data_IF_881437531789
#
_entry.id   IF_881437531789
#
_cell.length_a   1.000
_cell.length_b   1.000
_cell.length_c   1.000
_cell.angle_alpha   90.00
_cell.angle_beta   90.00
_cell.angle_gamma   90.00
#
_symmetry.space_group_name_H-M   'P 1'
#
loop_
_entity.id
_entity.type
_entity.pdbx_description
1 polymer ?
#
# COMPACT_ATOMS: atom_id res chain seq x y z
N UNK A 1 -46.08 33.53 0.27
CA UNK A 1 -45.50 32.59 0.61
C UNK A 1 -43.79 32.13 0.11
N UNK A 2 -43.40 32.20 1.68
CA UNK A 2 -41.99 31.69 2.27
C UNK A 2 -41.85 30.47 1.28
N UNK A 3 -41.17 30.21 0.56
CA UNK A 3 -40.57 28.95 -0.23
C UNK A 3 -39.59 28.97 0.85
N UNK A 4 -39.53 28.04 2.00
CA UNK A 4 -38.66 27.63 2.61
C UNK A 4 -37.56 26.99 1.58
N UNK A 5 -36.08 27.30 1.02
CA UNK A 5 -34.96 26.91 0.30
C UNK A 5 -35.10 25.16 0.94
N UNK A 6 -35.56 24.55 -0.10
CA UNK A 6 -35.49 22.89 0.96
C UNK A 6 -33.67 23.08 1.12
N UNK A 7 -33.12 22.56 1.89
CA UNK A 7 -31.71 21.92 1.78
C UNK A 7 -31.53 20.88 1.03
N UNK A 8 -30.60 21.44 -0.03
CA UNK A 8 -30.45 20.14 -0.88
C UNK A 8 -28.75 20.36 -1.25
N UNK A 9 -28.24 18.53 -0.51
CA UNK A 9 -27.00 18.47 -0.50
C UNK A 9 -26.97 17.11 -0.76
N UNK A 10 -25.57 16.79 -1.97
CA UNK A 10 -25.26 15.40 -2.14
C UNK A 10 -23.62 15.17 -2.12
N UNK A 11 -23.12 14.00 -2.43
CA UNK A 11 -22.42 13.59 -1.91
C UNK A 11 -21.06 13.56 -2.91
N UNK A 12 -19.67 13.77 -3.17
CA UNK A 12 -18.99 13.68 -4.27
C UNK A 12 -18.19 12.94 -3.85
N UNK A 13 -17.51 11.77 -4.39
CA UNK A 13 -16.03 10.34 -4.34
C UNK A 13 -15.04 11.68 -5.24
N UNK A 14 -13.99 11.55 -4.27
CA UNK A 14 -12.58 11.85 -4.97
C UNK A 14 -11.57 11.25 -3.71
N UNK A 15 -10.27 11.18 -4.17
CA UNK A 15 -9.07 11.09 -3.05
C UNK A 15 -8.83 9.44 -4.04
N UNK A 16 -8.07 8.63 -2.54
CA UNK A 16 -7.77 7.48 -2.60
C UNK A 16 -8.82 6.43 -2.24
N UNK A 17 -9.59 5.65 -2.76
CA UNK A 17 -11.02 4.97 -2.88
C UNK A 17 -10.51 4.04 -1.22
N UNK A 18 -11.41 3.86 -0.24
CA UNK A 18 -11.60 3.35 0.77
C UNK A 18 -10.40 4.18 2.38
N UNK A 19 -10.34 5.28 1.57
CA UNK A 19 -9.22 5.96 2.15
C UNK A 19 -10.00 7.62 2.82
N UNK A 20 -10.23 8.08 1.45
CA UNK A 20 -11.10 9.51 1.71
C UNK A 20 -12.52 9.21 1.58
N UNK A 21 -13.15 9.85 2.42
CA UNK A 21 -14.44 9.83 2.72
C UNK A 21 -15.26 10.18 1.61
N UNK A 22 -16.75 10.04 1.00
CA UNK A 22 -17.71 11.34 0.57
C UNK A 22 -17.43 12.17 1.05
N UNK A 23 -17.45 13.23 0.37
CA UNK A 23 -17.68 14.49 1.14
C UNK A 23 -18.84 15.06 0.67
N UNK A 24 -19.76 16.22 1.16
CA UNK A 24 -20.76 16.54 1.38
C UNK A 24 -21.05 17.87 0.59
N UNK A 25 -21.40 18.35 -0.45
CA UNK A 25 -21.77 19.66 -1.03
C UNK A 25 -23.24 20.14 -0.44
N UNK A 26 -23.77 21.71 -0.73
CA UNK A 26 -24.79 22.47 -0.85
C UNK A 26 -24.75 22.45 -2.39
N UNK A 27 -26.05 22.26 -2.63
CA UNK A 27 -26.50 22.29 -4.27
C UNK A 27 -27.05 23.70 -4.47
N UNK A 28 -27.65 24.76 -3.19
CA UNK A 28 -28.26 25.73 -3.61
C UNK A 28 -27.32 26.83 -3.95
N UNK A 29 -26.15 26.74 -4.58
CA UNK A 29 -25.34 27.36 -5.28
C UNK A 29 -25.01 27.33 -6.61
N UNK A 30 -24.36 28.19 -7.34
CA UNK A 30 -24.42 28.06 -8.84
C UNK A 30 -23.02 27.03 -8.94
N UNK A 31 -23.22 26.36 -10.24
CA UNK A 31 -22.63 25.30 -10.74
C UNK A 31 -21.06 26.20 -10.74
N UNK A 32 -20.40 27.12 -10.94
CA UNK A 32 -18.85 27.47 -10.97
C UNK A 32 -18.59 28.00 -10.15
N UNK A 33 -19.36 28.26 -8.81
CA UNK A 33 -19.06 28.29 -7.43
C UNK A 33 -18.68 27.01 -6.81
N UNK A 34 -19.83 25.93 -6.99
CA UNK A 34 -19.81 24.61 -6.81
C UNK A 34 -18.18 23.84 -7.02
N UNK A 35 -18.46 23.90 -8.36
CA UNK A 35 -16.39 23.46 -9.21
C UNK A 35 -15.71 24.13 -8.64
N UNK A 36 -15.92 24.88 -7.85
CA UNK A 36 -14.15 26.06 -7.60
C UNK A 36 -14.06 25.29 -6.02
N UNK A 37 -15.36 25.05 -5.28
CA UNK A 37 -14.98 24.66 -3.76
C UNK A 37 -14.96 22.84 -4.16
N UNK A 38 -15.42 21.98 -5.19
CA UNK A 38 -14.89 20.64 -4.92
C UNK A 38 -13.13 20.86 -5.65
N UNK A 39 -13.35 21.53 -6.81
CA UNK A 39 -11.84 21.61 -7.14
C UNK A 39 -10.71 21.79 -5.81
N UNK A 40 -10.66 23.23 -4.74
CA UNK A 40 -9.95 23.19 -4.25
C UNK A 40 -10.09 22.30 -2.78
N UNK A 41 -10.87 21.57 -2.56
CA UNK A 41 -10.86 20.70 -1.64
C UNK A 41 -10.27 19.49 -2.68
N UNK A 42 -10.73 19.24 -3.34
CA UNK A 42 -10.01 17.70 -3.91
C UNK A 42 -8.61 17.78 -3.66
N UNK A 43 -7.74 19.09 -4.92
CA UNK A 43 -6.49 19.25 -4.69
C UNK A 43 -5.75 19.39 -3.82
N UNK A 44 -6.05 19.75 -1.98
CA UNK A 44 -5.81 19.74 -1.18
C UNK A 44 -5.51 18.59 -0.52
N UNK A 45 -6.58 18.10 -0.20
CA UNK A 45 -7.07 16.62 0.27
C UNK A 45 -5.85 15.32 -0.37
N UNK A 46 -5.92 15.57 -1.77
CA UNK A 46 -5.09 14.73 -2.84
C UNK A 46 -3.77 14.79 -2.21
N UNK A 47 -2.96 16.15 -2.76
CA UNK A 47 -1.77 16.48 -2.27
C UNK A 47 -1.43 16.60 -0.90
N UNK A 48 -2.19 16.51 0.10
CA UNK A 48 -1.81 16.15 1.38
C UNK A 48 -1.67 14.67 1.82
N UNK A 49 -2.53 13.72 1.10
CA UNK A 49 -2.77 12.32 1.49
C UNK A 49 -1.57 12.13 0.66
N UNK A 50 -1.30 12.13 -0.64
CA UNK A 50 0.05 12.04 -1.69
C UNK A 50 1.35 12.29 -1.07
N UNK A 51 1.63 12.94 -0.02
CA UNK A 51 2.91 13.39 0.53
C UNK A 51 3.13 12.50 1.75
N UNK A 52 1.69 12.27 2.43
CA UNK A 52 1.45 11.38 3.53
C UNK A 52 1.92 9.71 3.09
N UNK A 53 1.37 9.39 1.90
CA UNK A 53 1.86 8.35 1.48
C UNK A 53 3.26 7.79 0.81
N UNK A 54 3.74 9.00 0.09
CA UNK A 54 4.90 9.11 -0.60
C UNK A 54 6.00 8.48 1.10
N UNK A 55 5.99 9.24 1.92
CA UNK A 55 6.57 9.32 3.20
C UNK A 55 6.51 8.08 3.39
N UNK A 56 5.42 7.06 3.71
CA UNK A 56 5.21 6.05 4.00
C UNK A 56 6.07 4.78 3.42
N UNK A 57 5.76 5.18 1.82
CA UNK A 57 6.28 3.77 0.88
C UNK A 57 7.40 3.81 1.05
N UNK A 58 7.89 5.21 1.18
CA UNK A 58 9.79 5.14 0.59
C UNK A 58 10.02 4.74 2.05
N UNK A 59 9.69 5.03 3.26
CA UNK A 59 10.22 4.53 4.27
C UNK A 59 10.25 2.80 4.54
N UNK A 60 9.04 1.96 3.74
CA UNK A 60 8.74 0.97 3.51
C UNK A 60 9.68 0.11 2.55
N UNK A 61 9.65 0.83 1.65
CA UNK A 61 10.87 0.58 0.69
C UNK A 61 12.14 0.45 1.23
N UNK A 62 12.62 1.29 2.08
CA UNK A 62 14.05 1.36 2.13
C UNK A 62 14.02 0.08 3.51
N UNK A 63 13.46 -0.06 4.35
CA UNK A 63 13.20 -1.54 5.00
C UNK A 63 13.17 -2.79 3.78
N UNK A 64 12.72 -3.14 2.95
CA UNK A 64 12.20 -4.18 2.00
C UNK A 64 13.65 -4.40 1.29
N UNK A 65 14.27 -3.28 0.89
CA UNK A 65 15.88 -2.97 0.23
C UNK A 65 16.92 -3.18 1.53
N UNK A 66 16.91 -2.98 2.89
CA UNK A 66 18.10 -3.57 3.94
C UNK A 66 17.56 -5.21 3.97
N UNK A 67 16.54 -5.65 4.05
CA UNK A 67 15.93 -7.15 4.14
C UNK A 67 16.54 -7.61 3.12
N UNK A 68 16.41 -7.05 1.48
CA UNK A 68 16.46 -8.17 0.69
C UNK A 68 18.32 -8.15 0.58
N UNK A 69 19.34 -7.10 0.99
CA UNK A 69 20.21 -7.22 1.31
C UNK A 69 21.04 -8.00 2.11
N UNK A 70 20.24 -7.73 3.23
CA UNK A 70 20.48 -8.94 4.82
C UNK A 70 20.43 -10.50 4.15
N UNK A 71 19.65 -10.58 3.11
CA UNK A 71 19.06 -12.39 2.80
C UNK A 71 20.34 -12.87 1.32
N UNK A 72 20.74 -11.89 1.08
CA UNK A 72 21.96 -11.92 -0.10
C UNK A 72 23.56 -12.08 0.68
N UNK A 73 23.86 -11.54 2.00
CA UNK A 73 24.57 -11.52 2.71
C UNK A 73 24.59 -13.08 3.42
N UNK A 74 23.28 -13.22 3.65
CA UNK A 74 23.50 -14.97 4.47
C UNK A 74 23.61 -16.41 3.16
N UNK A 75 22.71 -15.41 1.83
CA UNK A 75 23.44 -16.40 1.02
C UNK A 75 24.58 -16.46 0.80
N UNK A 76 25.60 -15.75 0.72
CA UNK A 76 26.61 -15.56 0.02
C UNK A 76 27.71 -15.88 1.47
N UNK A 77 27.43 -16.13 2.88
CA UNK A 77 28.05 -16.57 4.01
C UNK A 77 27.73 -18.17 3.87
N UNK A 78 26.75 -18.62 3.47
CA UNK A 78 26.66 -20.21 3.50
C UNK A 78 27.90 -20.94 2.98
N UNK A 79 28.64 -21.68 3.98
CA UNK A 79 30.00 -22.49 3.54
C UNK A 79 29.63 -22.97 2.18
N UNK A 80 30.10 -23.29 0.80
CA UNK A 80 30.35 -24.16 -0.02
C UNK A 80 30.96 -25.15 0.70
N UNK A 81 30.56 -26.10 1.20
CA UNK A 81 30.83 -27.72 1.62
C UNK A 81 31.66 -28.15 0.63
N UNK A 82 32.95 -27.54 1.04
CA UNK A 82 34.28 -28.45 -0.04
C UNK A 82 33.80 -29.75 0.71
N UNK A 83 33.66 -30.52 -0.11
CA UNK A 83 33.94 -31.71 0.29
C UNK A 83 35.31 -31.83 0.02
N UNK A 84 36.58 -31.52 0.53
CA UNK A 84 37.83 -32.32 0.75
C UNK A 84 37.76 -33.22 1.83
N UNK A 85 37.51 -34.78 1.45
CA UNK A 85 38.23 -35.84 2.19
C UNK A 85 40.01 -36.10 1.87
N UNK A 86 40.69 -36.14 1.87
CA UNK A 86 41.92 -36.30 2.55
C UNK A 86 42.51 -36.64 3.79
N UNK A 87 43.34 -37.49 3.29
CA UNK A 87 43.65 -38.90 3.87
C UNK A 87 45.01 -38.55 5.29
N UNK A 88 44.78 -39.34 6.69
CA UNK A 88 45.94 -39.59 7.28
C UNK A 88 46.98 -39.39 7.45
N UNK A 89 47.85 -38.82 8.30
CA UNK A 89 49.13 -39.30 8.59
C UNK A 89 49.45 -39.58 10.08
N UNK A 90 49.43 -40.53 10.48
CA UNK A 90 50.07 -41.08 11.67
C UNK A 90 51.07 -40.41 12.83
N UNK A 91 50.90 -40.30 14.08
CA UNK A 91 52.06 -40.81 15.20
C UNK A 91 53.32 -40.12 15.26
N UNK A 92 53.53 -39.05 16.59
CA UNK A 92 55.01 -39.18 17.19
C UNK A 92 54.29 -38.77 18.77
N UNK A 93 54.97 -39.83 19.43
CA UNK A 93 54.67 -39.63 20.84
C UNK A 93 55.18 -39.10 22.32
N UNK A 94 54.50 -38.20 22.84
CA UNK A 94 55.74 -37.45 23.94
C UNK A 94 54.84 -37.08 25.15
N UNK A 95 55.10 -37.43 26.27
CA UNK A 95 54.74 -37.34 27.61
C UNK A 95 53.91 -35.96 27.90
N UNK A 96 53.09 -35.83 28.75
CA UNK A 96 52.30 -34.66 29.27
C UNK A 96 52.84 -34.83 31.11
N UNK A 97 52.70 -33.34 31.97
CA UNK A 97 52.57 -31.92 31.63
C UNK A 97 53.30 -31.65 32.95
N UNK A 98 53.48 -29.75 33.25
CA UNK A 98 51.78 -29.31 34.45
C UNK A 98 51.84 -27.95 33.97
N UNK A 99 51.09 -27.71 34.03
CA UNK A 99 50.38 -26.48 34.43
C UNK A 99 51.19 -25.39 33.86
N UNK A 100 49.82 -24.26 33.25
CA UNK A 100 50.11 -22.95 33.59
C UNK A 100 49.74 -22.19 31.99
N UNK A 101 48.12 -21.94 31.88
CA UNK A 101 47.60 -21.13 31.15
C UNK A 101 46.18 -21.18 31.06
N UNK A 102 45.84 -20.38 31.38
CA UNK A 102 44.44 -19.51 31.55
C UNK A 102 43.69 -19.38 29.91
N UNK A 103 42.53 -19.92 29.37
CA UNK A 103 42.28 -20.25 28.01
C UNK A 103 40.96 -19.63 27.97
N UNK A 104 40.73 -18.47 27.45
CA UNK A 104 39.61 -18.33 27.24
C UNK A 104 38.35 -18.63 26.39
N UNK A 105 37.69 -19.01 27.30
CA UNK A 105 35.95 -19.78 26.82
C UNK A 105 35.54 -18.95 25.66
N UNK A 106 36.08 -19.77 24.38
CA UNK A 106 35.28 -19.61 22.93
C UNK A 106 33.61 -19.65 23.61
N UNK A 107 32.71 -18.96 23.37
CA UNK A 107 31.56 -18.75 23.03
C UNK A 107 31.56 -19.66 21.90
N UNK A 108 30.86 -21.36 21.83
CA UNK A 108 30.00 -21.87 20.96
C UNK A 108 28.72 -21.20 20.70
N UNK A 109 29.03 -20.27 19.47
CA UNK A 109 27.83 -19.63 18.96
C UNK A 109 27.41 -20.81 18.44
N UNK A 110 25.67 -21.71 18.56
CA UNK A 110 25.12 -22.57 17.96
C UNK A 110 24.75 -21.75 17.14
N UNK A 111 25.45 -22.08 16.18
CA UNK A 111 25.11 -21.99 14.22
C UNK A 111 23.43 -22.04 14.66
N UNK A 112 22.20 -21.39 14.57
CA UNK A 112 21.23 -21.17 13.99
C UNK A 112 21.00 -21.51 12.74
N UNK A 113 20.18 -22.72 13.29
CA UNK A 113 19.52 -23.22 11.96
C UNK A 113 19.72 -22.70 10.81
N UNK A 114 20.57 -23.02 9.70
CA UNK A 114 20.63 -22.86 8.38
C UNK A 114 19.36 -22.91 7.59
N UNK A 115 18.93 -22.34 7.40
CA UNK A 115 17.34 -22.26 6.38
C UNK A 115 17.70 -22.57 5.50
N UNK A 116 17.00 -24.15 4.32
CA UNK A 116 17.11 -23.99 3.75
C UNK A 116 17.73 -23.40 2.22
N UNK A 117 18.44 -23.57 1.05
CA UNK A 117 18.17 -22.87 0.36
C UNK A 117 17.09 -22.10 -0.47
N UNK A 118 16.20 -23.22 -0.78
CA UNK A 118 14.74 -23.16 -0.97
C UNK A 118 13.75 -22.67 0.08
N UNK A 119 14.57 -21.89 1.70
CA UNK A 119 13.42 -20.94 2.38
C UNK A 119 14.08 -19.68 2.03
N UNK A 120 15.26 -19.48 1.49
CA UNK A 120 16.13 -18.04 1.20
C UNK A 120 15.22 -17.41 0.19
N UNK A 121 15.52 -18.74 -1.15
CA UNK A 121 14.84 -18.24 -2.52
C UNK A 121 13.56 -18.32 -1.88
N UNK A 122 12.32 -18.63 -1.04
CA UNK A 122 10.91 -18.46 -0.88
C UNK A 122 11.09 -17.04 -0.01
N UNK A 123 11.38 -16.51 1.21
CA UNK A 123 11.82 -15.01 1.47
C UNK A 123 11.90 -14.46 0.71
N UNK A 124 12.67 -14.66 -0.63
CA UNK A 124 13.60 -13.31 -1.41
C UNK A 124 12.53 -13.40 -2.38
N UNK A 125 12.05 -14.29 -3.17
CA UNK A 125 10.77 -13.93 -3.75
C UNK A 125 9.88 -13.09 -3.30
N UNK A 126 9.00 -13.63 -2.05
CA UNK A 126 8.01 -12.86 -1.20
C UNK A 126 8.67 -11.26 -1.10
N UNK A 127 9.64 -10.73 -0.89
CA UNK A 127 10.54 -9.29 -0.07
C UNK A 127 10.45 -9.15 -2.10
N UNK A 128 10.62 -9.80 -2.81
CA UNK A 128 10.50 -8.49 -4.47
C UNK A 128 8.90 -8.73 -4.77
N UNK A 129 7.99 -9.54 -4.11
CA UNK A 129 6.60 -9.56 -4.99
C UNK A 129 6.09 -7.77 -4.03
N UNK A 130 6.65 -8.07 -2.34
CA UNK A 130 6.06 -6.55 -2.02
C UNK A 130 6.87 -5.92 -2.74
N UNK A 131 8.14 -5.59 -2.99
CA UNK A 131 8.59 -4.19 -3.36
C UNK A 131 7.95 -4.01 -4.58
N UNK A 132 7.34 -4.88 -5.72
CA UNK A 132 6.65 -4.72 -6.57
C UNK A 132 5.42 -3.97 -6.62
N UNK A 133 4.92 -4.81 -5.94
CA UNK A 133 3.69 -4.26 -5.35
C UNK A 133 3.49 -2.75 -4.65
N UNK A 134 4.78 -2.33 -3.97
CA UNK A 134 4.87 -1.04 -3.67
C UNK A 134 5.31 -0.39 -4.60
N UNK A 135 6.40 -0.55 -5.30
CA UNK A 135 6.42 0.60 -6.90
C UNK A 135 5.71 0.93 -7.51
N UNK A 136 4.32 -0.13 -7.59
CA UNK A 136 2.95 -0.10 -8.34
C UNK A 136 2.25 1.01 -7.40
N UNK A 137 2.33 0.88 -6.17
CA UNK A 137 1.67 2.13 -5.20
C UNK A 137 2.16 3.78 -5.68
N UNK A 138 3.34 3.63 -5.62
CA UNK A 138 3.90 4.74 -5.76
C UNK A 138 3.62 5.51 -7.24
N UNK A 139 3.70 4.92 -8.06
CA UNK A 139 3.06 4.76 -9.58
C UNK A 139 1.81 5.93 -9.55
N UNK A 140 0.81 4.95 -8.24
CA UNK A 140 -0.65 5.48 -8.73
C UNK A 140 -0.77 6.96 -7.81
N UNK A 141 0.08 6.92 -6.62
CA UNK A 141 0.77 7.97 -6.07
C UNK A 141 1.14 9.41 -6.58
N UNK A 142 1.78 9.22 -7.62
CA UNK A 142 2.33 10.13 -7.95
C UNK A 142 1.53 10.85 -9.31
N UNK A 143 0.78 9.27 -9.87
CA UNK A 143 -0.13 10.59 -10.83
C UNK A 143 -1.26 11.26 -10.31
N UNK A 144 -1.98 10.73 -9.01
CA UNK A 144 -2.57 11.29 -8.71
C UNK A 144 -2.20 12.54 -8.13
N UNK A 145 -0.69 12.83 -7.29
CA UNK A 145 0.33 13.95 -7.22
C UNK A 145 -0.02 14.94 -8.39
N UNK A 146 0.35 14.53 -10.09
CA UNK A 146 0.14 15.04 -11.10
C UNK A 146 -1.18 15.87 -11.35
N UNK A 147 -2.19 14.93 -10.84
CA UNK A 147 -3.70 15.49 -11.53
C UNK A 147 -3.87 16.76 -10.25
N UNK A 148 -3.64 16.31 -8.86
CA UNK A 148 -3.79 18.02 -8.18
C UNK A 148 -2.90 18.62 -8.37
N UNK A 149 -1.66 18.94 -8.63
CA UNK A 149 -0.53 19.86 -9.37
C UNK A 149 -1.27 20.92 -10.08
N UNK A 150 -2.00 20.19 -11.40
CA UNK A 150 -2.61 20.17 -12.58
C UNK A 150 -3.96 21.28 -12.40
N UNK A 151 -4.98 20.43 -11.28
CA UNK A 151 -6.02 21.16 -10.51
C UNK A 151 -5.33 22.83 -10.19
N UNK A 152 -4.29 22.81 -9.39
CA UNK A 152 -3.41 23.61 -8.53
C UNK A 152 -3.81 24.68 -9.95
N UNK A 153 -2.48 24.17 -10.76
CA UNK A 153 -2.10 25.32 -12.05
C UNK A 153 -3.27 25.57 -12.55
N UNK A 154 -4.27 25.07 -12.74
CA UNK A 154 -5.69 26.09 -13.37
C UNK A 154 -5.52 25.19 -14.88
N UNK A 155 -4.23 23.98 -15.29
CA UNK A 155 -4.34 23.10 -15.92
C UNK A 155 -5.16 22.65 -17.06
N UNK A 156 -5.84 21.67 -15.58
CA UNK A 156 -7.34 21.00 -15.15
C UNK A 156 -8.61 21.66 -14.61
N UNK A 157 -9.59 21.46 -14.71
CA UNK A 157 -10.80 21.66 -14.46
C UNK A 157 -11.27 20.34 -13.50
N UNK A 158 -12.65 20.98 -12.90
CA UNK A 158 -13.38 19.57 -12.42
C UNK A 158 -14.15 19.63 -12.82
N UNK A 159 -14.96 18.17 -12.85
CA UNK A 159 -16.47 18.46 -13.46
C UNK A 159 -17.10 17.46 -12.35
N UNK A 160 -18.17 16.79 -12.16
CA UNK A 160 -18.72 15.57 -11.66
C UNK A 160 -19.47 14.97 -12.83
N UNK A 161 -18.66 13.32 -12.49
CA UNK A 161 -19.84 12.33 -13.01
C UNK A 161 -20.99 11.58 -12.30
N UNK A 162 -22.12 11.21 -12.91
CA UNK A 162 -22.97 10.53 -12.09
C UNK A 162 -22.41 8.55 -12.21
N UNK A 163 -23.63 7.97 -11.59
CA UNK A 163 -23.20 6.65 -11.09
C UNK A 163 -22.51 6.09 -12.13
N UNK A 164 -23.11 6.50 -13.23
CA UNK A 164 -22.79 5.58 -14.59
C UNK A 164 -21.63 6.11 -14.97
N UNK A 165 -20.38 6.85 -15.32
CA UNK A 165 -19.13 7.63 -14.96
C UNK A 165 -19.64 8.55 -16.15
N UNK A 166 -20.89 8.91 -16.25
CA UNK A 166 -21.47 10.01 -17.61
C UNK A 166 -21.02 11.53 -16.85
N UNK A 167 -19.91 12.18 -17.44
CA UNK A 167 -19.81 13.44 -17.55
C UNK A 167 -21.43 14.70 -17.07
N UNK A 168 -21.65 15.37 -16.39
CA UNK A 168 -22.60 16.11 -15.79
C UNK A 168 -22.47 17.44 -16.91
N UNK A 169 -21.00 18.07 -17.20
CA UNK A 169 -20.66 18.82 -18.20
C UNK A 169 -20.87 20.55 -17.25
N UNK A 170 -20.71 20.23 -15.81
CA UNK A 170 -21.54 21.54 -15.07
C UNK A 170 -20.73 22.53 -15.63
N UNK A 171 -19.61 23.17 -16.16
CA UNK A 171 -18.74 23.92 -17.18
C UNK A 171 -20.08 24.45 -18.23
N UNK A 172 -20.34 23.98 -18.68
CA UNK A 172 -21.41 23.88 -19.99
C UNK A 172 -22.67 24.50 -19.71
N UNK A 173 -23.20 25.00 -18.43
CA UNK A 173 -24.55 25.04 -17.50
C UNK A 173 -24.18 26.86 -16.89
N UNK A 174 -23.51 27.77 -17.52
CA UNK A 174 -23.73 29.04 -17.33
C UNK A 174 -23.87 29.47 -15.69
N UNK A 175 -24.90 30.21 -15.44
CA UNK A 175 -25.12 30.44 -14.44
C UNK A 175 -25.93 30.06 -13.65
N UNK A 176 -26.35 28.45 -14.35
CA UNK A 176 -27.10 27.72 -13.78
C UNK A 176 -26.74 27.24 -12.06
N UNK A 177 -27.79 27.39 -10.99
CA UNK A 177 -27.84 26.62 -9.78
C UNK A 177 -27.52 24.81 -10.11
N UNK A 178 -26.77 24.33 -8.97
CA UNK A 178 -26.29 23.48 -9.06
C UNK A 178 -27.54 21.93 -8.79
N UNK A 179 -29.04 23.02 -8.13
CA UNK A 179 -29.55 22.49 -7.76
C UNK A 179 -30.74 21.53 -8.48
N UNK A 180 -30.77 22.23 -9.98
CA UNK A 180 -31.44 22.03 -11.44
C UNK A 180 -31.42 21.02 -11.89
N UNK A 181 -29.69 20.45 -11.51
CA UNK A 181 -28.98 19.55 -12.02
C UNK A 181 -28.47 18.35 -11.10
N UNK A 182 -27.66 18.66 -9.98
CA UNK A 182 -27.59 17.59 -8.93
C UNK A 182 -29.28 17.25 -8.63
N UNK A 183 -29.15 16.08 -8.20
CA UNK A 183 -30.60 15.10 -7.55
C UNK A 183 -29.98 15.18 -5.54
N UNK A 184 -30.69 15.70 -5.15
CA UNK A 184 -30.64 15.86 -3.87
C UNK A 184 -30.27 14.30 -2.84
N UNK A 185 -29.12 14.16 -2.07
CA UNK A 185 -28.94 12.69 -1.99
C UNK A 185 -28.60 11.83 -2.87
N UNK A 186 -28.27 12.47 -3.99
CA UNK A 186 -27.10 11.55 -4.69
C UNK A 186 -25.67 11.35 -4.52
N UNK A 187 -25.13 10.37 -5.20
CA UNK A 187 -23.41 9.73 -5.27
C UNK A 187 -22.97 10.82 -6.77
N UNK A 188 -21.73 11.37 -6.82
CA UNK A 188 -21.25 11.55 -7.48
C UNK A 188 -19.61 11.74 -7.67
N UNK A 189 -19.38 11.43 -8.39
CA UNK A 189 -17.71 11.00 -8.90
C UNK A 189 -16.65 12.39 -9.71
N UNK A 190 -16.08 13.00 -8.33
CA UNK A 190 -15.29 14.04 -8.89
C UNK A 190 -14.50 13.45 -10.57
N UNK A 191 -14.77 14.37 -11.16
CA UNK A 191 -13.36 14.19 -12.75
C UNK A 191 -12.71 15.41 -12.74
N UNK A 192 -11.42 15.12 -13.18
CA UNK A 192 -10.34 15.88 -13.74
C UNK A 192 -10.80 15.82 -15.40
N UNK A 193 -10.98 17.11 -15.99
CA UNK A 193 -11.37 17.58 -17.02
C UNK A 193 -9.74 18.42 -18.00
N UNK A 194 -9.25 17.43 -18.41
CA UNK A 194 -8.17 18.46 -19.49
C UNK A 194 -8.30 18.54 -21.26
N UNK A 195 -7.89 20.01 -21.40
CA UNK A 195 -8.02 19.72 -23.59
C UNK A 195 -6.86 19.48 -24.10
N UNK A 196 -7.21 18.12 -24.95
CA UNK A 196 -6.02 18.37 -25.68
C UNK A 196 -5.30 19.57 -26.67
N UNK A 197 -4.29 19.51 -27.06
CA UNK A 197 -3.95 20.25 -28.43
C UNK A 197 -4.88 20.14 -29.70
N UNK A 198 -6.03 19.14 -29.82
CA UNK A 198 -7.04 19.44 -30.47
C UNK A 198 -8.44 19.69 -30.12
N UNK A 199 -8.83 20.46 -28.74
CA UNK A 199 -9.54 20.78 -28.30
C UNK A 199 -10.74 19.88 -27.85
N UNK A 200 -10.52 18.81 -27.69
CA UNK A 200 -11.20 17.64 -27.31
C UNK A 200 -10.75 17.66 -25.65
N UNK A 201 -12.02 17.40 -24.76
CA UNK A 201 -12.13 17.18 -23.67
C UNK A 201 -11.61 15.77 -23.12
N UNK A 202 -10.10 15.38 -22.15
CA UNK A 202 -9.97 14.49 -21.77
C UNK A 202 -10.58 14.16 -20.53
N UNK A 203 -10.98 13.28 -19.80
CA UNK A 203 -12.13 13.18 -18.40
C UNK A 203 -11.04 12.16 -17.74
N UNK A 204 -10.51 12.35 -16.37
CA UNK A 204 -10.22 11.40 -16.07
C UNK A 204 -10.84 11.05 -14.30
N UNK A 205 -11.03 10.26 -13.94
CA UNK A 205 -11.75 10.14 -12.45
C UNK A 205 -10.48 10.25 -11.42
N UNK A 206 -10.95 11.32 -10.37
CA UNK A 206 -10.06 11.87 -9.33
C UNK A 206 -10.60 10.88 -8.07
N UNK A 207 -10.51 9.56 -8.51
CA UNK A 207 -10.78 8.46 -7.55
C UNK A 207 -9.72 7.52 -7.58
N UNK A 208 -8.68 7.03 -6.95
CA UNK A 208 -7.26 6.42 -7.20
C UNK A 208 -7.33 4.95 -6.24
N UNK A 209 -6.98 4.29 -6.42
CA UNK A 209 -7.26 2.91 -6.07
C UNK A 209 -5.48 2.43 -5.51
N UNK A 210 -5.43 2.11 -4.15
CA UNK A 210 -4.27 1.66 -3.94
C UNK A 210 -4.52 0.17 -3.35
N UNK A 211 -3.39 -0.82 -4.36
CA UNK A 211 -3.04 -1.95 -3.98
C UNK A 211 -2.97 -2.43 -2.08
N UNK A 212 -3.82 -3.08 -1.69
CA UNK A 212 -3.47 -3.43 0.17
C UNK A 212 -2.06 -4.23 -0.06
N UNK A 213 -0.87 -4.00 0.87
CA UNK A 213 0.32 -5.33 0.75
C UNK A 213 -0.79 -6.10 1.24
N UNK A 214 -0.12 -7.15 0.27
CA UNK A 214 -0.54 -8.72 0.88
C UNK A 214 0.31 -8.92 2.16
N UNK A 215 -0.45 -8.79 3.16
CA UNK A 215 0.29 -9.47 4.95
C UNK A 215 -0.07 -10.96 4.57
N UNK A 216 1.16 -11.61 4.45
CA UNK A 216 1.20 -12.82 5.28
C UNK A 216 0.99 -13.04 6.47
N UNK A 217 0.09 -13.55 6.63
CA UNK A 217 -0.80 -13.99 7.20
C UNK A 217 0.36 -15.05 7.64
N UNK A 218 1.28 -15.17 8.54
CA UNK A 218 2.04 -16.76 8.99
C UNK A 218 0.90 -17.84 9.77
N UNK A 219 1.26 -19.16 8.45
CA UNK A 219 0.23 -20.11 9.61
C UNK A 219 0.27 -20.54 10.39
N UNK A 220 -1.39 -20.04 10.90
CA UNK A 220 -1.64 -20.63 12.42
C UNK A 220 -1.05 -22.20 12.02
N UNK A 221 -0.13 -22.84 13.14
CA UNK A 221 0.13 -23.39 13.96
C UNK A 221 -0.76 -24.12 14.22
N UNK A 222 -1.40 -25.35 13.87
CA UNK A 222 -2.56 -26.23 13.67
C UNK A 222 -1.95 -26.73 14.98
N UNK A 223 -2.64 -26.58 16.28
CA UNK A 223 -2.12 -27.40 17.80
C UNK A 223 -3.38 -28.65 17.16
N UNK A 224 -1.92 -29.62 16.84
CA UNK A 224 -2.25 -30.88 17.11
C UNK A 224 -2.59 -31.72 18.71
N UNK A 225 -3.95 -31.63 18.49
CA UNK A 225 -4.08 -32.47 20.23
C UNK A 225 -4.49 -33.71 19.78
N UNK A 226 -3.26 -34.27 20.54
CA UNK A 226 -2.85 -35.47 21.19
C UNK A 226 -3.04 -35.76 22.59
N UNK A 227 -3.98 -35.91 23.32
CA UNK A 227 -3.92 -36.57 24.38
C UNK A 227 -4.62 -37.42 24.44
N UNK A 228 -4.74 -39.04 24.68
CA UNK A 228 -5.34 -40.25 24.58
C UNK A 228 -5.70 -40.30 26.28
N UNK A 229 -7.18 -41.26 26.35
CA UNK A 229 -7.40 -42.06 27.38
C UNK A 229 -7.92 -41.23 28.88
N UNK A 230 -8.89 -42.08 29.62
CA UNK A 230 -9.51 -43.86 29.44
C UNK A 230 -10.81 -43.18 30.69
N UNK A 231 -12.36 -43.95 30.23
CA UNK A 231 -12.97 -44.75 31.82
C UNK A 231 -14.38 -43.95 30.63
N UNK A 232 -15.45 -44.89 30.28
CA UNK A 232 -16.08 -45.47 30.98
C UNK A 232 -17.13 -45.55 32.47
N UNK A 233 -18.06 -45.69 32.62
CA UNK A 233 -19.45 -46.64 32.17
C UNK A 233 -20.88 -45.96 32.04
N UNK A 234 -21.84 -46.66 31.90
CA UNK A 234 -22.98 -46.59 31.55
C UNK A 234 -23.61 -47.96 31.98
N UNK A 235 -24.54 -48.31 32.56
CA UNK A 235 -26.32 -47.44 32.71
C UNK A 235 -27.14 -48.01 34.24
N UNK A 236 -28.24 -47.12 34.02
CA UNK A 236 -29.55 -47.36 33.30
C UNK A 236 -30.64 -46.16 33.51
#
# INVERSE_FOLDING_TARGET
MSSSTQASFFWVKYGFDNITPPKMYNANVSCAILRSFIKNSCARDVEDLCKQKNIQLGIELDALHKSLQAIEARSAAAPLGTSRSAASAKSATGSRPPSGASRPVTPTMLAGSGGSAAQVEDEMAEILAKKSDMEAQLEVVAEASKLAKELIAGTASVDLADDYGTRLKLDETGEARANTILKSRAHYTAVAVTVDEKGSPHVLPLVFKLHKPSTSTPPSRSSSGAAKSTGTTIPT
#
